data_IF_069708737713
#
_entry.id   IF_069708737713
#
_cell.length_a   1.000
_cell.length_b   1.000
_cell.length_c   1.000
_cell.angle_alpha   90.00
_cell.angle_beta   90.00
_cell.angle_gamma   90.00
#
_symmetry.space_group_name_H-M   'P 1'
#
loop_
_entity.id
_entity.type
_entity.pdbx_description
1 polymer ?
#
# COMPACT_ATOMS: atom_id res chain seq x y z
N UNK A 1 -11.09 8.75 -14.11
CA UNK A 1 -10.90 8.85 -12.42
C UNK A 1 -12.35 9.02 -12.26
N UNK A 2 -13.02 8.37 -11.27
CA UNK A 2 -14.69 8.88 -10.91
C UNK A 2 -14.94 9.87 -9.86
N UNK A 3 -15.48 11.10 -11.01
CA UNK A 3 -15.71 12.05 -10.59
C UNK A 3 -16.38 12.50 -9.50
N UNK A 4 -17.39 11.41 -9.16
CA UNK A 4 -18.33 10.88 -7.91
C UNK A 4 -17.80 10.69 -6.95
N UNK A 5 -16.59 10.14 -6.87
CA UNK A 5 -15.60 9.69 -5.13
C UNK A 5 -14.56 11.00 -4.97
N UNK A 6 -14.69 11.69 -5.72
CA UNK A 6 -13.72 12.96 -5.27
C UNK A 6 -15.08 14.27 -5.20
N UNK A 7 -15.76 14.52 -5.47
CA UNK A 7 -16.80 14.96 -4.93
C UNK A 7 -17.58 14.53 -3.97
N UNK A 8 -17.62 13.36 -3.28
CA UNK A 8 -18.17 12.97 -2.22
C UNK A 8 -17.78 13.87 -0.86
N UNK A 9 -18.84 13.83 0.19
CA UNK A 9 -18.09 14.62 1.87
C UNK A 9 -17.34 13.54 2.21
N UNK A 10 -16.36 13.93 2.70
CA UNK A 10 -15.47 13.52 3.73
C UNK A 10 -16.59 12.69 4.82
N UNK A 11 -17.16 13.14 5.32
CA UNK A 11 -18.18 12.66 6.53
C UNK A 11 -19.14 11.26 5.76
N UNK A 12 -19.45 11.17 4.32
CA UNK A 12 -19.61 10.01 3.97
C UNK A 12 -18.44 8.59 3.74
N UNK A 13 -17.19 9.23 4.07
CA UNK A 13 -16.30 8.16 4.16
C UNK A 13 -16.09 7.55 6.18
N UNK A 14 -16.55 8.65 7.16
CA UNK A 14 -16.93 8.07 8.20
C UNK A 14 -17.74 7.21 8.61
N UNK A 15 -18.93 7.69 8.06
CA UNK A 15 -20.33 6.88 7.74
C UNK A 15 -20.46 5.42 7.66
N UNK A 16 -19.20 4.76 7.01
CA UNK A 16 -19.24 3.57 6.69
C UNK A 16 -18.49 3.08 7.28
N UNK A 17 -17.97 3.65 8.27
CA UNK A 17 -16.97 2.65 9.52
C UNK A 17 -17.53 2.02 10.49
N UNK A 18 -16.84 1.10 11.05
CA UNK A 18 -17.22 0.62 12.29
C UNK A 18 -17.12 1.35 13.43
N UNK A 19 -18.54 1.66 14.16
CA UNK A 19 -18.45 2.81 15.50
C UNK A 19 -17.44 2.80 16.59
N UNK A 20 -16.45 1.47 16.52
CA UNK A 20 -15.02 1.79 17.46
C UNK A 20 -14.16 2.81 16.73
N UNK A 21 -14.11 2.11 15.63
CA UNK A 21 -13.35 3.27 14.43
C UNK A 21 -13.49 4.75 14.03
N UNK A 22 -14.90 5.52 14.10
CA UNK A 22 -15.26 6.63 14.41
C UNK A 22 -14.86 7.90 14.72
N UNK A 23 -14.87 7.61 16.39
CA UNK A 23 -14.46 8.98 17.09
C UNK A 23 -12.88 9.44 16.47
N UNK A 24 -11.89 8.02 16.61
CA UNK A 24 -10.33 8.24 16.22
C UNK A 24 -10.52 8.66 14.47
N UNK A 25 -11.25 8.59 13.89
CA UNK A 25 -11.07 9.44 12.55
C UNK A 25 -11.73 10.08 12.47
N UNK A 26 -12.89 11.14 13.04
CA UNK A 26 -12.98 12.19 13.39
C UNK A 26 -11.88 13.16 13.87
N UNK A 27 -11.36 12.81 14.88
CA UNK A 27 -10.02 13.39 15.74
C UNK A 27 -8.88 13.61 14.34
N UNK A 28 -8.50 12.26 13.73
CA UNK A 28 -7.47 12.64 12.21
C UNK A 28 -8.22 13.36 11.36
N UNK A 29 -9.37 13.48 11.31
CA UNK A 29 -9.79 14.75 10.36
C UNK A 29 -9.71 15.97 11.15
N UNK A 30 -9.97 16.35 12.22
CA UNK A 30 -9.38 17.90 12.56
C UNK A 30 -8.24 17.77 12.62
N UNK A 31 -7.16 16.84 12.64
CA UNK A 31 -6.14 16.79 13.22
C UNK A 31 -5.12 17.57 11.11
N UNK A 32 -5.82 17.09 10.57
CA UNK A 32 -5.50 18.12 9.28
C UNK A 32 -6.44 18.87 8.31
N UNK A 33 -6.97 19.73 9.63
CA UNK A 33 -7.96 20.77 9.07
C UNK A 33 -9.29 20.85 8.66
N UNK A 34 -9.63 19.48 9.14
CA UNK A 34 -11.09 19.11 8.64
C UNK A 34 -11.85 19.39 6.65
N UNK A 35 -11.05 18.51 5.86
CA UNK A 35 -11.40 18.61 4.72
C UNK A 35 -12.78 18.30 4.43
N UNK A 36 -13.57 19.37 3.94
CA UNK A 36 -15.36 18.78 3.46
C UNK A 36 -15.57 17.80 2.29
N UNK A 37 -14.67 17.75 1.22
CA UNK A 37 -14.55 17.06 0.29
C UNK A 37 -13.50 15.83 0.13
N UNK A 38 -13.84 14.92 -0.18
CA UNK A 38 -12.59 14.06 -0.66
C UNK A 38 -11.64 14.49 -1.64
N UNK A 39 -11.55 15.16 -2.41
CA UNK A 39 -10.64 16.01 -2.98
C UNK A 39 -9.83 16.84 -2.42
N UNK A 40 -10.40 17.45 -1.80
CA UNK A 40 -9.77 18.52 -0.05
C UNK A 40 -8.63 17.09 0.26
N UNK A 41 -9.37 16.70 1.08
CA UNK A 41 -8.84 15.42 1.87
C UNK A 41 -7.28 14.94 0.77
N UNK A 42 -7.59 14.41 -0.56
CA UNK A 42 -6.46 14.45 -1.34
C UNK A 42 -5.55 15.39 -1.41
N UNK A 43 -5.75 16.61 -1.79
CA UNK A 43 -4.70 17.54 -2.04
C UNK A 43 -4.16 17.39 -0.91
N UNK A 44 -4.35 17.74 0.35
CA UNK A 44 -3.72 17.59 1.41
C UNK A 44 -2.80 16.32 1.57
N UNK A 45 -3.23 15.17 1.27
CA UNK A 45 -2.51 14.02 1.20
C UNK A 45 -0.97 14.01 0.29
N UNK A 46 -1.68 14.97 -1.26
CA UNK A 46 -0.81 14.62 -2.23
C UNK A 46 0.79 15.66 -1.89
N UNK A 47 -0.22 16.83 -0.98
CA UNK A 47 0.89 18.13 -0.25
C UNK A 47 1.95 17.47 0.85
N UNK A 48 1.04 16.60 1.49
CA UNK A 48 2.00 15.86 2.38
C UNK A 48 2.94 14.47 1.91
N UNK A 49 2.99 14.00 0.95
CA UNK A 49 4.01 13.11 0.80
C UNK A 49 5.00 14.36 -0.17
N UNK A 50 5.01 14.87 -1.12
CA UNK A 50 5.73 15.63 -2.10
C UNK A 50 6.25 16.65 -1.14
N UNK A 51 5.83 17.07 0.23
CA UNK A 51 6.86 17.95 1.28
C UNK A 51 7.15 17.00 2.71
N UNK A 52 7.38 15.95 2.43
CA UNK A 52 7.25 14.79 3.42
C UNK A 52 6.97 15.73 4.74
N UNK A 53 5.28 15.97 4.81
CA UNK A 53 5.12 16.81 5.66
C UNK A 53 4.19 15.44 6.70
N UNK A 54 4.15 15.78 7.90
CA UNK A 54 3.36 15.15 9.32
C UNK A 54 1.61 14.66 8.93
N UNK A 55 1.02 15.38 8.25
CA UNK A 55 -0.19 15.05 7.79
C UNK A 55 0.10 13.54 7.16
N UNK A 56 0.88 12.97 6.22
CA UNK A 56 1.00 11.77 5.84
C UNK A 56 0.74 10.87 6.52
N UNK A 57 1.55 10.81 7.55
CA UNK A 57 1.00 9.42 8.52
C UNK A 57 -0.59 9.02 9.09
N UNK A 58 -1.12 10.56 9.11
CA UNK A 58 -2.34 11.08 9.36
C UNK A 58 -3.79 10.49 8.01
N UNK A 59 -3.11 10.80 7.39
CA UNK A 59 -3.82 10.61 5.78
C UNK A 59 -3.62 9.05 5.91
N UNK A 60 -2.78 8.82 6.00
CA UNK A 60 -2.49 6.76 5.77
C UNK A 60 -3.06 6.35 6.61
N UNK A 61 -3.78 6.48 7.88
CA UNK A 61 -4.47 5.69 8.85
C UNK A 61 -6.16 5.59 8.16
N UNK A 62 -6.16 7.01 7.97
CA UNK A 62 -7.36 7.64 7.14
C UNK A 62 -8.15 6.91 6.34
N UNK A 63 -7.13 6.65 5.23
CA UNK A 63 -7.25 6.03 3.87
C UNK A 63 -7.11 3.96 4.35
N UNK A 64 -6.33 3.78 5.07
CA UNK A 64 -6.35 2.57 5.65
C UNK A 64 -7.21 2.15 6.42
N UNK A 65 -8.22 2.52 7.08
CA UNK A 65 -9.36 2.16 7.71
C UNK A 65 -10.81 2.27 7.20
N UNK A 66 -11.11 3.79 5.83
CA UNK A 66 -11.81 3.36 5.09
C UNK A 66 -12.20 2.39 4.08
N UNK A 67 -10.77 1.18 3.42
CA UNK A 67 -10.92 0.42 3.04
C UNK A 67 -11.61 0.75 1.49
N UNK A 68 -11.62 2.13 1.08
CA UNK A 68 -12.43 2.29 -0.10
C UNK A 68 -11.79 1.78 -1.17
N UNK A 69 -11.94 1.01 -2.35
CA UNK A 69 -11.08 1.08 -3.75
C UNK A 69 -10.47 2.14 -4.40
N UNK A 70 -11.27 2.98 -4.11
CA UNK A 70 -11.12 4.29 -5.10
C UNK A 70 -9.54 5.05 -4.63
N UNK A 71 -9.27 4.70 -3.50
CA UNK A 71 -7.73 5.26 -3.00
C UNK A 71 -7.03 4.49 -3.81
N UNK A 72 -6.96 3.10 -4.65
CA UNK A 72 -5.64 2.73 -5.02
C UNK A 72 -5.46 3.39 -6.05
N UNK A 73 -5.96 4.14 -6.79
CA UNK A 73 -5.32 4.70 -8.02
C UNK A 73 -4.69 5.84 -7.24
N UNK A 74 -5.10 6.64 -6.30
CA UNK A 74 -4.98 7.63 -5.65
C UNK A 74 -3.66 7.23 -4.64
N UNK A 75 -3.36 6.17 -4.11
CA UNK A 75 -2.02 5.65 -3.33
C UNK A 75 -1.07 5.05 -4.40
N UNK A 76 -1.21 5.03 -5.63
CA UNK A 76 -0.49 4.37 -6.76
C UNK A 76 0.03 5.58 -7.65
N UNK A 77 -0.42 6.70 -7.76
CA UNK A 77 -0.31 8.23 -7.94
C UNK A 77 0.66 8.70 -7.28
N UNK A 78 0.45 8.43 -5.84
CA UNK A 78 1.01 9.17 -5.00
C UNK A 78 2.63 8.51 -4.86
N UNK A 79 2.70 7.26 -4.43
CA UNK A 79 3.60 6.45 -4.65
C UNK A 79 4.82 6.48 -5.50
N UNK A 80 4.41 7.47 -6.87
CA UNK A 80 5.41 8.22 -7.97
C UNK A 80 6.04 9.02 -7.36
N UNK A 81 5.63 9.87 -6.66
CA UNK A 81 5.84 11.45 -5.67
C UNK A 81 6.47 11.10 -4.85
N UNK A 82 6.78 10.08 -3.70
CA UNK A 82 7.12 9.14 -2.80
C UNK A 82 8.73 9.86 -2.45
N UNK A 83 9.00 10.50 -1.76
CA UNK A 83 10.68 11.02 -1.34
C UNK A 83 11.16 10.39 -0.71
N UNK A 84 11.18 9.13 0.03
CA UNK A 84 11.45 8.35 0.76
C UNK A 84 10.75 6.83 1.39
N UNK A 85 11.88 5.82 1.78
CA UNK A 85 10.87 4.20 1.45
C UNK A 85 9.99 4.10 2.94
N UNK A 86 10.17 5.27 3.63
CA UNK A 86 8.77 5.03 4.59
C UNK A 86 7.69 5.10 4.15
N UNK A 87 7.27 6.42 3.21
CA UNK A 87 5.93 6.71 2.22
C UNK A 87 6.11 5.45 1.71
N UNK A 88 6.70 5.12 1.01
CA UNK A 88 6.54 4.04 0.03
C UNK A 88 5.83 2.62 0.38
N UNK A 89 6.58 2.18 2.02
CA UNK A 89 5.73 0.80 2.27
C UNK A 89 4.86 1.52 2.97
N UNK A 90 4.70 2.62 3.32
CA UNK A 90 3.02 2.74 4.14
C UNK A 90 2.32 2.65 2.74
N UNK A 91 2.28 3.25 1.84
CA UNK A 91 1.49 3.55 0.44
C UNK A 91 1.02 1.98 0.05
N UNK A 92 2.09 0.97 0.26
CA UNK A 92 2.29 -0.42 -0.10
C UNK A 92 1.36 -1.01 0.90
N UNK A 93 1.43 -0.83 2.23
CA UNK A 93 0.58 -1.64 3.20
C UNK A 93 -1.04 -1.14 2.92
N UNK A 94 -1.26 -0.05 2.64
CA UNK A 94 -2.33 0.62 2.54
C UNK A 94 -3.02 0.00 1.74
N UNK A 95 -2.05 -0.19 0.23
CA UNK A 95 -3.29 -0.97 -0.64
C UNK A 95 -4.13 -2.36 -0.33
N UNK A 96 -5.00 -1.99 0.77
CA UNK A 96 -5.70 -3.17 1.61
C UNK A 96 -6.77 -3.75 0.53
N UNK A 97 -7.28 -2.67 -0.11
CA UNK A 97 -8.92 -2.28 -0.78
C UNK A 97 -8.24 -2.39 -2.43
N UNK A 98 -8.01 -3.38 -3.60
CA UNK A 98 -7.97 -3.53 -4.57
C UNK A 98 -9.13 -3.19 -5.59
N UNK A 99 -8.70 -2.00 -6.46
CA UNK A 99 -10.22 -2.04 -7.62
C UNK A 99 -10.58 -3.26 -8.12
N UNK A 100 -12.02 -3.47 -9.03
CA UNK A 100 -12.52 -4.75 -9.68
C UNK A 100 -12.56 -4.74 -10.77
N UNK A 101 -11.62 -3.48 -11.30
CA UNK A 101 -11.35 -3.36 -12.44
C UNK A 101 -9.66 -3.63 -12.57
N UNK A 102 -9.73 -4.83 -13.56
CA UNK A 102 -8.20 -5.32 -13.85
C UNK A 102 -6.96 -4.17 -14.50
N UNK A 103 -8.36 -3.58 -15.60
CA UNK A 103 -7.09 -2.42 -16.16
C UNK A 103 -6.52 -1.46 -15.56
N UNK A 104 -7.42 -1.15 -14.36
CA UNK A 104 -6.80 0.24 -13.68
C UNK A 104 -5.71 -0.52 -12.89
N UNK A 105 -5.42 -1.85 -12.41
CA UNK A 105 -4.88 -2.00 -11.22
C UNK A 105 -3.40 -2.29 -12.41
N UNK A 106 -3.70 -3.37 -13.85
CA UNK A 106 -2.89 -2.90 -14.47
C UNK A 106 -1.88 -1.74 -14.99
N UNK A 107 -2.41 -0.77 -14.93
CA UNK A 107 -1.96 0.25 -15.84
C UNK A 107 -0.98 1.00 -14.74
N UNK A 108 -1.13 1.06 -13.25
CA UNK A 108 -0.06 1.20 -12.33
C UNK A 108 1.21 -0.02 -12.23
N UNK A 109 1.14 -1.00 -13.09
CA UNK A 109 2.01 -2.45 -12.13
C UNK A 109 3.38 -1.57 -12.42
N UNK A 110 3.58 -0.83 -13.93
CA UNK A 110 5.00 -0.62 -14.45
C UNK A 110 5.34 0.70 -13.10
N UNK A 111 4.34 1.08 -12.92
CA UNK A 111 5.00 2.59 -11.81
C UNK A 111 4.98 2.21 -10.67
N UNK A 112 4.25 1.17 -9.56
CA UNK A 112 4.72 0.21 -8.47
C UNK A 112 5.94 -0.62 -8.74
N UNK A 113 6.69 -1.41 -9.82
CA UNK A 113 7.54 -2.06 -9.70
C UNK A 113 8.74 -0.66 -10.01
N UNK A 114 8.65 0.24 -10.20
CA UNK A 114 9.40 1.15 -10.44
C UNK A 114 9.77 1.90 -9.01
N UNK A 115 8.77 2.11 -8.15
CA UNK A 115 8.78 2.89 -7.22
C UNK A 115 9.26 1.86 -6.16
N UNK A 116 9.46 0.77 -6.31
CA UNK A 116 9.83 -0.24 -5.13
C UNK A 116 11.49 -1.00 -5.92
N UNK A 117 11.75 -0.77 -6.59
CA UNK A 117 13.00 -0.80 -7.01
C UNK A 117 13.83 0.68 -6.70
N UNK A 118 13.33 2.06 -7.17
CA UNK A 118 14.09 3.40 -6.87
C UNK A 118 14.11 3.04 -5.12
N UNK A 119 13.51 2.15 -4.26
CA UNK A 119 13.39 2.81 -2.89
C UNK A 119 13.25 1.37 -1.81
N UNK A 120 14.31 0.54 -2.47
CA UNK A 120 14.62 -1.00 -2.11
C UNK A 120 15.38 -0.56 -0.89
N UNK A 121 14.12 -1.05 0.24
CA UNK A 121 14.57 -1.48 1.21
C UNK A 121 13.59 -3.02 2.32
N UNK A 122 13.92 -3.43 2.99
CA UNK A 122 13.83 -4.60 3.83
C UNK A 122 11.85 -4.54 3.65
N UNK A 123 11.44 -2.92 4.44
CA UNK A 123 10.30 -2.88 4.83
C UNK A 123 9.25 -2.53 2.95
N UNK A 124 10.23 -2.25 2.08
CA UNK A 124 9.35 -1.08 0.74
C UNK A 124 9.44 -3.01 0.17
N UNK A 125 10.32 -3.99 0.16
CA UNK A 125 10.30 -5.28 -0.26
C UNK A 125 9.00 -5.72 0.12
N UNK A 126 8.92 -6.17 1.51
CA UNK A 126 8.17 -6.92 2.29
C UNK A 126 6.58 -6.58 1.92
N UNK A 127 6.48 -4.92 1.94
CA UNK A 127 4.93 -4.76 1.96
C UNK A 127 4.80 -4.52 0.29
N UNK A 128 5.64 -4.61 -0.66
CA UNK A 128 5.27 -4.32 -2.19
C UNK A 128 5.00 -6.16 -2.98
N UNK A 129 5.96 -7.31 -2.25
CA UNK A 129 5.75 -8.27 -2.22
C UNK A 129 4.54 -8.56 -1.83
N UNK A 130 3.73 -8.29 -0.63
CA UNK A 130 2.77 -8.48 -0.15
C UNK A 130 1.63 -8.09 -0.97
N UNK A 131 1.63 -6.69 -1.51
CA UNK A 131 1.02 -5.85 -2.80
C UNK A 131 0.67 -7.13 -3.85
N UNK A 132 1.94 -7.32 -4.47
CA UNK A 132 1.77 -8.15 -5.86
C UNK A 132 1.00 -9.70 -5.53
N UNK A 133 1.31 -10.25 -4.35
CA UNK A 133 0.44 -11.43 -3.51
C UNK A 133 -0.80 -11.07 -3.65
N UNK A 134 -1.36 -10.03 -3.36
CA UNK A 134 -2.94 -9.59 -3.38
C UNK A 134 -3.88 -9.32 -5.04
N UNK A 135 -2.82 -8.57 -5.53
CA UNK A 135 -2.51 -8.25 -7.31
C UNK A 135 -3.24 -9.48 -7.71
N UNK A 136 -1.74 -10.48 -7.33
CA UNK A 136 -1.93 -11.74 -8.35
C UNK A 136 -3.32 -12.89 -7.79
N UNK A 137 -3.26 -12.64 -6.53
CA UNK A 137 -4.30 -13.60 -5.94
C UNK A 137 -5.50 -13.10 -6.45
N UNK A 138 -6.13 -12.20 -6.76
CA UNK A 138 -7.35 -11.18 -7.68
C UNK A 138 -7.15 -11.34 -8.78
N UNK A 139 -6.60 -11.27 -9.78
CA UNK A 139 -6.11 -11.34 -11.32
C UNK A 139 -4.81 -11.53 -11.34
N UNK A 140 -5.07 -13.48 -11.19
CA UNK A 140 -3.90 -14.20 -12.05
C UNK A 140 -3.12 -14.08 -13.25
N UNK A 141 -3.96 -13.20 -13.76
CA UNK A 141 -3.27 -12.92 -15.38
C UNK A 141 -2.46 -11.92 -15.23
N UNK A 142 -2.07 -11.10 -14.14
CA UNK A 142 -1.44 -9.83 -14.18
C UNK A 142 0.38 -10.26 -13.97
N UNK A 143 0.30 -12.04 -13.30
CA UNK A 143 1.37 -12.43 -12.52
C UNK A 143 2.23 -12.38 -13.84
N UNK A 144 2.16 -12.49 -15.46
CA UNK A 144 2.80 -12.69 -15.82
C UNK A 144 3.70 -11.37 -16.61
N UNK A 145 2.25 -10.15 -16.64
CA UNK A 145 3.19 -8.96 -16.83
C UNK A 145 3.99 -8.85 -15.58
N UNK A 146 3.78 -8.85 -14.38
CA UNK A 146 4.84 -8.29 -13.31
C UNK A 146 6.08 -8.95 -13.69
N UNK A 147 6.36 -10.88 -13.54
CA UNK A 147 7.49 -10.99 -13.86
C UNK A 147 8.26 -10.76 -15.09
N UNK A 148 7.61 -10.43 -16.60
CA UNK A 148 8.16 -9.15 -17.24
C UNK A 148 8.88 -8.12 -17.30
N UNK A 149 8.27 -7.53 -16.14
CA UNK A 149 8.73 -6.06 -15.21
C UNK A 149 10.38 -6.10 -14.51
N UNK A 150 10.75 -7.41 -13.82
CA UNK A 150 11.41 -7.82 -13.40
C UNK A 150 12.27 -6.79 -12.33
N UNK A 151 12.23 -6.92 -10.97
CA UNK A 151 13.45 -6.55 -10.16
C UNK A 151 14.33 -7.17 -9.63
N UNK A 152 15.12 -5.90 -9.64
CA UNK A 152 16.83 -6.55 -9.53
C UNK A 152 17.35 -6.04 -8.38
N UNK A 153 18.05 -7.17 -7.39
CA UNK A 153 18.45 -6.50 -6.15
C UNK A 153 19.92 -7.34 -6.47
N UNK A 154 21.10 -6.37 -5.52
CA UNK A 154 22.51 -6.71 -5.29
C UNK A 154 22.14 -7.63 -4.35
N UNK A 155 23.41 -8.86 -4.15
CA UNK A 155 23.79 -9.34 -3.02
C UNK A 155 23.79 -8.82 -2.03
N UNK A 156 24.42 -7.78 -1.53
CA UNK A 156 24.49 -6.57 -0.48
C UNK A 156 22.60 -6.38 -0.29
N UNK A 157 22.35 -5.84 -0.90
CA UNK A 157 21.06 -5.52 -0.34
C UNK A 157 19.95 -6.78 0.17
N UNK A 158 20.48 -7.92 -0.89
CA UNK A 158 19.58 -9.19 -0.43
C UNK A 158 19.94 -9.38 1.13
N UNK A 159 21.47 -9.49 1.56
CA UNK A 159 21.34 -10.05 2.95
C UNK A 159 21.29 -8.77 3.75
N UNK A 160 21.01 -7.48 3.67
CA UNK A 160 20.58 -6.42 4.00
C UNK A 160 18.57 -6.86 4.63
N UNK A 161 18.10 -7.33 3.77
CA UNK A 161 16.79 -7.45 3.70
C UNK A 161 16.71 -8.53 4.31
N UNK A 162 17.32 -9.60 4.37
CA UNK A 162 17.16 -10.97 5.31
C UNK A 162 16.96 -11.22 6.74
N UNK A 163 18.14 -10.02 6.76
CA UNK A 163 18.26 -9.72 8.14
C UNK A 163 16.73 -9.60 9.15
N UNK A 164 16.45 -8.68 8.21
CA UNK A 164 14.91 -8.03 8.87
C UNK A 164 13.85 -8.46 8.71
N UNK A 165 13.79 -9.66 7.80
CA UNK A 165 12.64 -10.08 7.36
C UNK A 165 11.81 -11.36 8.41
N UNK A 166 12.84 -11.89 9.21
CA UNK A 166 12.17 -12.74 10.75
C UNK A 166 11.46 -11.90 11.19
N UNK A 167 11.64 -10.48 11.39
CA UNK A 167 11.11 -9.22 12.48
C UNK A 167 9.51 -9.35 11.81
N UNK A 168 9.52 -8.81 10.54
CA UNK A 168 8.67 -8.93 9.56
C UNK A 168 7.38 -9.45 9.00
N UNK A 169 8.15 -10.71 9.01
CA UNK A 169 7.04 -12.04 8.73
C UNK A 169 5.98 -12.36 10.13
N UNK A 170 6.34 -12.61 10.60
CA UNK A 170 5.68 -12.34 12.08
C UNK A 170 4.76 -11.34 12.50
N UNK A 171 4.49 -10.35 11.43
CA UNK A 171 3.88 -9.11 11.15
C UNK A 171 3.02 -9.49 10.14
N UNK A 172 2.82 -10.63 9.54
CA UNK A 172 1.90 -11.21 8.55
C UNK A 172 1.53 -12.57 8.78
N UNK A 173 2.18 -13.20 9.59
CA UNK A 173 1.92 -14.79 10.03
C UNK A 173 0.58 -14.71 10.14
N UNK A 174 -0.51 -15.57 10.09
CA UNK A 174 -1.53 -16.13 10.24
C UNK A 174 -2.10 -16.18 12.21
N UNK A 175 -0.85 -16.40 12.78
CA UNK A 175 -0.52 -16.29 14.35
C UNK A 175 0.07 -15.15 14.96
N UNK A 176 0.28 -14.22 14.22
CA UNK A 176 0.90 -12.41 14.93
C UNK A 176 -0.46 -11.25 14.40
N UNK A 177 -1.14 -11.31 13.51
CA UNK A 177 -2.48 -10.59 13.44
C UNK A 177 -3.05 -11.11 14.02
N UNK A 178 -4.08 -10.31 15.03
CA UNK A 178 -5.01 -10.81 15.84
C UNK A 178 -6.06 -12.03 14.84
N UNK A 179 -7.01 -12.23 15.51
CA UNK A 179 -7.56 -13.75 15.12
C UNK A 179 -8.85 -13.17 13.76
N UNK A 180 -8.96 -12.01 13.54
CA UNK A 180 -9.63 -11.51 12.39
C UNK A 180 -9.17 -10.98 11.18
N UNK A 181 -7.61 -10.78 10.60
CA UNK A 181 -7.22 -10.82 9.61
C UNK A 181 -5.89 -11.98 9.71
N UNK A 182 -5.96 -13.17 8.90
CA UNK A 182 -5.24 -13.93 8.96
C UNK A 182 -4.14 -13.00 7.60
N UNK A 183 -2.63 -13.88 7.97
CA UNK A 183 -1.66 -13.25 6.73
C UNK A 183 -1.59 -13.91 6.00
N UNK A 184 -1.08 -13.04 5.11
CA UNK A 184 -1.37 -13.40 3.34
C UNK A 184 -0.79 -14.87 3.27
N UNK A 185 0.63 -15.07 3.79
CA UNK A 185 1.38 -16.35 3.69
C UNK A 185 1.69 -16.98 4.89
N UNK A 186 1.67 -18.49 4.85
CA UNK A 186 1.27 -19.04 6.23
C UNK A 186 2.76 -19.59 6.81
N UNK A 187 3.78 -19.36 6.33
CA UNK A 187 5.57 -18.94 6.79
C UNK A 187 6.03 -18.05 5.52
N UNK A 188 7.27 -17.92 6.36
CA UNK A 188 8.51 -17.36 5.55
C UNK A 188 8.69 -18.06 3.94
N UNK A 189 8.97 -18.94 3.74
CA UNK A 189 9.19 -19.66 2.66
C UNK A 189 8.30 -19.60 1.74
N UNK A 190 7.01 -19.66 2.00
CA UNK A 190 5.86 -19.19 0.95
C UNK A 190 6.08 -17.65 0.33
N UNK A 191 6.67 -16.71 1.27
CA UNK A 191 6.47 -15.47 0.97
C UNK A 191 8.10 -15.33 0.25
N UNK A 192 9.03 -16.04 0.73
CA UNK A 192 10.34 -16.49 0.15
C UNK A 192 10.24 -16.78 -1.57
N UNK A 193 9.75 -17.87 -1.45
CA UNK A 193 9.10 -18.68 -3.60
C UNK A 193 8.62 -17.86 -3.82
N UNK A 194 7.55 -17.00 -3.48
CA UNK A 194 6.71 -15.66 -3.94
C UNK A 194 7.13 -14.85 -4.51
N UNK A 195 8.25 -14.01 -3.79
CA UNK A 195 9.09 -12.79 -4.28
C UNK A 195 10.14 -13.23 -4.94
N UNK A 196 10.74 -14.32 -4.98
CA UNK A 196 11.45 -14.82 -6.19
C UNK A 196 11.41 -15.20 -7.48
N UNK A 197 9.91 -14.88 -7.45
CA UNK A 197 9.07 -14.95 -8.52
C UNK A 197 9.07 -13.83 -9.71
N UNK A 198 9.37 -12.55 -8.92
CA UNK A 198 9.46 -11.31 -9.29
C UNK A 198 10.86 -10.56 -9.09
N UNK A 199 11.38 -10.86 -8.12
CA UNK A 199 12.58 -10.45 -7.37
C UNK A 199 13.76 -11.31 -8.15
N UNK A 200 14.70 -10.71 -8.81
CA UNK A 200 16.28 -11.44 -9.54
C UNK A 200 17.17 -11.08 -8.71
N UNK A 201 17.92 -11.72 -8.36
CA UNK A 201 19.90 -11.34 -7.83
C UNK A 201 20.53 -11.53 -8.70
N UNK A 202 21.38 -10.09 -9.09
CA UNK A 202 22.18 -9.97 -9.96
C UNK A 202 23.37 -9.27 -9.23
#
# INVERSE_FOLDING_TARGET
MNQNFFDMEVQGLLEQLDETDKKPMEMYMRMIGNPNKVKEFCQIFFRSVEENGSAFTICMKIIEKTRRKEFFPVLMEAVQKAVNPIQVQSIFKSCNALPDDMAIVKSFMKPFVEAMQNNMDTEVCYHGVCLMYRIVSKFPEIEEDLKSLQIYVNHERIQNISRRFDILDKWQTANHRGKNTPGYFMNENDFLEFALKFIRIK
#
